data_IF_632641486404
#
_entry.id   IF_632641486404
#
_cell.length_a   1.000
_cell.length_b   1.000
_cell.length_c   1.000
_cell.angle_alpha   90.00
_cell.angle_beta   90.00
_cell.angle_gamma   90.00
#
_symmetry.space_group_name_H-M   'P 1'
#
loop_
_entity.id
_entity.type
_entity.pdbx_description
1 polymer ?
#
# COMPACT_ATOMS: atom_id res chain seq x y z
N UNK A 1 18.90 -18.83 -12.83
CA UNK A 1 18.44 -17.91 -12.67
C UNK A 1 16.90 -18.13 -12.98
N UNK A 2 16.03 -17.59 -11.57
CA UNK A 2 14.45 -17.79 -12.24
C UNK A 2 13.95 -16.99 -12.53
N UNK A 3 13.11 -17.16 -13.55
CA UNK A 3 12.11 -16.19 -14.45
C UNK A 3 11.51 -15.43 -13.67
N UNK A 4 11.98 -14.11 -13.37
CA UNK A 4 10.76 -13.15 -12.72
C UNK A 4 9.25 -13.28 -13.10
N UNK A 5 8.54 -13.65 -12.47
CA UNK A 5 7.03 -13.17 -13.64
C UNK A 5 6.76 -11.79 -13.93
N UNK A 6 6.15 -11.65 -15.12
CA UNK A 6 5.88 -10.30 -15.56
C UNK A 6 5.25 -9.57 -14.83
N UNK A 7 4.16 -10.10 -14.18
CA UNK A 7 3.18 -9.59 -13.40
C UNK A 7 3.98 -9.01 -12.55
N UNK A 8 4.83 -10.22 -10.97
CA UNK A 8 5.32 -9.63 -10.23
C UNK A 8 5.84 -8.35 -9.96
N UNK A 9 6.79 -7.95 -11.67
CA UNK A 9 7.81 -6.42 -11.47
C UNK A 9 6.30 -5.69 -11.88
N UNK A 10 5.74 -5.62 -12.29
CA UNK A 10 4.39 -5.29 -12.82
C UNK A 10 3.94 -4.62 -11.43
N UNK A 11 3.47 -5.46 -10.40
CA UNK A 11 2.86 -5.21 -9.24
C UNK A 11 3.77 -4.41 -8.50
N UNK A 12 5.13 -4.81 -8.39
CA UNK A 12 5.97 -3.91 -7.68
C UNK A 12 5.58 -2.50 -8.11
N UNK A 13 6.01 -2.40 -9.02
CA UNK A 13 6.26 -0.67 -10.04
C UNK A 13 4.74 -0.20 -9.83
N UNK A 14 3.97 -0.60 -9.65
CA UNK A 14 2.17 -0.56 -9.32
C UNK A 14 2.67 -0.08 -8.14
N UNK A 15 2.81 -0.82 -6.88
CA UNK A 15 3.08 -0.35 -5.48
C UNK A 15 3.81 1.21 -5.14
N UNK A 16 4.78 1.08 -5.91
CA UNK A 16 5.63 2.55 -5.75
C UNK A 16 4.98 3.74 -6.71
N UNK A 17 4.42 3.14 -7.73
CA UNK A 17 3.02 4.47 -8.40
C UNK A 17 2.22 4.78 -7.29
N UNK A 18 1.33 3.80 -7.01
CA UNK A 18 0.48 4.11 -6.02
C UNK A 18 0.86 4.97 -4.95
N UNK A 19 2.02 4.38 -4.22
CA UNK A 19 2.63 4.76 -2.84
C UNK A 19 3.29 6.69 -3.06
N UNK A 20 3.78 6.73 -4.25
CA UNK A 20 3.76 8.00 -4.77
C UNK A 20 2.60 8.92 -4.99
N UNK A 21 1.75 8.17 -5.32
CA UNK A 21 0.72 9.12 -5.44
C UNK A 21 -0.31 9.41 -4.19
N UNK A 22 -0.31 8.52 -3.09
CA UNK A 22 -0.75 8.64 -1.90
C UNK A 22 0.00 9.61 -0.94
N UNK A 23 1.36 9.85 -1.14
CA UNK A 23 2.70 11.03 -0.86
C UNK A 23 2.04 12.28 -1.01
N UNK A 24 1.75 12.26 -2.67
CA UNK A 24 1.59 13.33 -3.27
C UNK A 24 0.27 13.93 -2.78
N UNK A 25 -0.80 13.25 -2.71
CA UNK A 25 -2.02 13.59 -2.07
C UNK A 25 -2.41 14.13 -0.35
N UNK A 26 -1.43 13.09 0.29
CA UNK A 26 -1.07 13.61 1.22
C UNK A 26 -0.11 14.84 1.69
N UNK A 27 0.58 15.10 0.76
CA UNK A 27 1.76 16.65 0.47
C UNK A 27 0.97 17.75 0.27
N UNK A 28 0.30 17.59 -0.62
CA UNK A 28 -0.34 18.43 -1.80
C UNK A 28 -1.53 19.01 -0.41
N UNK A 29 -2.10 18.13 0.43
CA UNK A 29 -3.13 18.15 1.11
C UNK A 29 -2.56 19.62 2.49
N UNK A 30 -0.83 18.96 2.93
CA UNK A 30 -0.52 19.67 4.10
C UNK A 30 0.15 21.20 3.13
N UNK A 31 0.82 21.21 1.85
CA UNK A 31 1.28 22.42 1.80
C UNK A 31 0.25 23.53 1.17
N UNK A 32 -0.68 22.85 0.16
CA UNK A 32 -1.78 23.40 -0.45
C UNK A 32 -2.87 23.72 0.13
N UNK A 33 -2.77 23.58 1.11
CA UNK A 33 -4.57 23.53 1.94
C UNK A 33 -5.58 22.71 1.38
N UNK A 34 -5.27 21.64 0.32
CA UNK A 34 -6.22 21.14 -0.62
C UNK A 34 -5.82 19.57 -0.88
N UNK A 35 -7.27 19.20 -0.47
CA UNK A 35 -7.31 17.50 -0.75
C UNK A 35 -7.70 17.29 -2.17
N UNK A 36 -7.52 16.71 -2.54
CA UNK A 36 -6.86 16.29 -4.13
C UNK A 36 -8.33 15.06 -3.96
N UNK A 37 -9.39 15.27 -3.96
CA UNK A 37 -10.50 14.49 -3.63
C UNK A 37 -10.25 12.75 -4.60
N UNK A 38 -10.30 13.59 -5.74
CA UNK A 38 -10.36 12.70 -7.20
C UNK A 38 -9.42 11.69 -7.23
N UNK A 39 -8.21 12.32 -7.22
CA UNK A 39 -7.10 11.56 -6.99
C UNK A 39 -6.45 10.40 -5.68
N UNK A 40 -7.21 11.30 -4.19
CA UNK A 40 -7.34 10.30 -3.45
C UNK A 40 -8.44 8.92 -3.34
N UNK A 41 -9.37 9.41 -4.07
CA UNK A 41 -10.64 7.66 -4.12
C UNK A 41 -10.20 7.09 -5.45
N UNK A 42 -9.32 8.21 -6.62
CA UNK A 42 -9.07 6.89 -7.27
C UNK A 42 -8.29 5.91 -7.54
N UNK A 43 -7.14 6.18 -7.08
CA UNK A 43 -5.79 5.37 -6.09
C UNK A 43 -6.30 4.78 -5.22
N UNK A 44 -7.14 4.62 -4.17
CA UNK A 44 -8.24 3.97 -3.38
C UNK A 44 -8.76 2.98 -4.66
N UNK A 45 -9.28 3.05 -5.46
CA UNK A 45 -10.14 2.56 -6.09
C UNK A 45 -9.48 1.43 -7.08
N UNK A 46 -8.03 1.70 -7.41
CA UNK A 46 -6.87 1.35 -7.95
C UNK A 46 -6.22 0.10 -7.12
N UNK A 47 -6.28 0.24 -6.19
CA UNK A 47 -5.94 -0.31 -4.84
C UNK A 47 -6.91 -1.53 -4.59
N UNK A 48 -8.08 -1.34 -4.38
CA UNK A 48 -9.28 -2.17 -4.41
C UNK A 48 -9.34 -2.99 -5.33
N UNK A 49 -9.44 -2.73 -6.59
CA UNK A 49 -9.62 -3.31 -7.92
C UNK A 49 -8.10 -4.35 -7.72
N UNK A 50 -6.86 -3.95 -8.21
CA UNK A 50 -6.21 -4.63 -8.59
C UNK A 50 -5.44 -5.37 -7.25
N UNK A 51 -5.17 -4.65 -6.44
CA UNK A 51 -4.46 -5.53 -5.36
C UNK A 51 -4.87 -6.28 -4.57
N UNK A 52 -6.25 -6.45 -4.26
CA UNK A 52 -7.28 -7.17 -3.69
C UNK A 52 -7.31 -8.13 -4.77
N UNK A 53 -7.76 -8.00 -6.03
CA UNK A 53 -8.14 -9.23 -7.45
C UNK A 53 -6.63 -9.86 -7.34
N UNK A 54 -5.71 -9.61 -7.33
CA UNK A 54 -4.43 -10.30 -6.93
C UNK A 54 -3.88 -11.13 -5.68
N UNK A 55 -4.57 -10.45 -4.77
CA UNK A 55 -4.67 -11.70 -3.48
C UNK A 55 -5.42 -12.70 -3.54
N UNK A 56 -6.96 -12.21 -4.30
CA UNK A 56 -7.93 -13.47 -4.11
C UNK A 56 -7.45 -14.08 -5.23
N UNK A 57 -6.53 -14.18 -6.45
CA UNK A 57 -6.08 -14.84 -7.56
C UNK A 57 -4.99 -15.71 -7.10
N UNK A 58 -4.25 -15.21 -5.91
CA UNK A 58 -3.22 -15.48 -5.76
C UNK A 58 -3.84 -16.74 -4.82
N UNK A 59 -4.96 -16.75 -4.13
CA UNK A 59 -5.65 -17.27 -3.11
C UNK A 59 -6.13 -18.59 -3.86
N UNK A 60 -6.90 -18.39 -4.58
CA UNK A 60 -7.20 -19.48 -5.56
C UNK A 60 -6.58 -20.60 -6.57
N UNK A 61 -5.72 -19.89 -7.01
CA UNK A 61 -4.37 -20.68 -7.27
C UNK A 61 -3.39 -21.21 -6.24
N UNK A 62 -3.41 -22.80 -7.03
CA UNK A 62 -2.74 -24.23 -5.67
C UNK A 62 -2.09 -23.80 -4.82
N UNK A 63 -2.21 -24.07 -3.53
CA UNK A 63 -1.47 -23.94 -2.50
C UNK A 63 0.15 -25.00 -2.25
N UNK A 64 0.72 -24.57 -3.57
CA UNK A 64 2.09 -24.93 -3.63
C UNK A 64 2.64 -23.39 -2.94
N UNK A 65 3.25 -23.87 -1.83
CA UNK A 65 4.30 -23.02 -0.99
C UNK A 65 5.52 -22.88 -2.08
N UNK A 66 5.81 -21.68 -2.78
CA UNK A 66 6.54 -21.22 -3.98
C UNK A 66 7.85 -22.06 -3.56
N UNK A 67 8.32 -22.76 -4.24
CA UNK A 67 9.55 -23.98 -3.81
C UNK A 67 10.99 -22.74 -3.50
N UNK A 68 10.85 -21.65 -4.25
CA UNK A 68 11.25 -20.52 -3.52
C UNK A 68 12.07 -20.01 -1.83
N UNK A 69 10.35 -20.03 -1.16
CA UNK A 69 10.47 -19.94 0.23
C UNK A 69 11.20 -21.18 0.96
N UNK A 70 12.45 -20.58 1.07
CA UNK A 70 13.62 -21.86 1.63
C UNK A 70 13.92 -21.52 2.98
N UNK A 71 13.56 -20.13 3.28
CA UNK A 71 13.55 -19.89 5.16
C UNK A 71 12.73 -19.87 5.92
N UNK A 72 12.31 -20.14 6.81
CA UNK A 72 11.54 -19.66 7.98
C UNK A 72 11.38 -17.99 8.02
N UNK A 73 12.45 -17.36 7.41
CA UNK A 73 12.17 -16.00 7.75
C UNK A 73 11.32 -15.24 6.45
N UNK A 74 11.77 -15.79 5.30
CA UNK A 74 11.23 -15.77 4.32
C UNK A 74 9.36 -15.95 4.28
N UNK A 75 8.74 -17.07 5.07
CA UNK A 75 7.50 -17.24 5.48
C UNK A 75 7.22 -16.23 6.24
N UNK A 76 8.07 -16.04 7.56
CA UNK A 76 7.62 -14.72 8.57
C UNK A 76 7.46 -13.37 7.69
N UNK A 77 8.51 -13.22 6.84
CA UNK A 77 8.11 -11.55 6.06
C UNK A 77 6.64 -11.70 5.65
N UNK A 78 6.56 -12.93 4.81
CA UNK A 78 5.28 -12.95 3.95
C UNK A 78 4.10 -12.73 4.59
N UNK A 79 4.05 -13.35 5.54
CA UNK A 79 3.01 -13.49 7.14
C UNK A 79 3.34 -11.90 7.16
N UNK A 80 3.59 -11.02 8.09
CA UNK A 80 4.18 -10.05 8.43
C UNK A 80 3.57 -8.74 7.69
N UNK A 81 4.45 -8.83 6.35
CA UNK A 81 3.73 -7.71 5.14
C UNK A 81 2.22 -8.27 4.92
N UNK A 82 2.25 -9.26 4.24
CA UNK A 82 0.66 -9.62 3.53
C UNK A 82 -0.42 -9.37 4.94
N UNK A 83 -0.22 -9.21 6.26
CA UNK A 83 -1.39 -8.88 7.50
C UNK A 83 -1.32 -7.41 7.57
N UNK A 84 0.61 -6.97 7.49
CA UNK A 84 0.76 -5.40 8.11
C UNK A 84 -0.24 -4.41 6.45
N UNK A 85 0.35 -4.80 5.90
CA UNK A 85 -0.37 -3.93 4.24
C UNK A 85 -1.43 -4.22 4.20
N UNK A 86 -2.55 -5.22 4.55
CA UNK A 86 -3.96 -5.11 4.55
C UNK A 86 -4.33 -4.21 5.91
N UNK A 87 -3.95 -4.17 7.02
CA UNK A 87 -4.16 -2.98 8.09
C UNK A 87 -4.05 -1.66 7.22
N UNK A 88 -2.13 -1.57 7.13
CA UNK A 88 -2.27 -0.27 6.26
C UNK A 88 -3.10 0.73 5.19
N UNK A 89 -4.13 -0.89 4.92
CA UNK A 89 -4.88 -0.54 3.40
C UNK A 89 -5.98 0.26 3.97
N UNK A 90 -6.65 -0.68 5.19
CA UNK A 90 -7.89 -0.71 5.60
C UNK A 90 -7.98 0.72 6.66
N UNK A 91 -6.66 1.25 6.96
CA UNK A 91 -6.10 2.43 7.31
C UNK A 91 -6.21 3.43 6.74
N UNK A 92 -5.58 3.28 5.56
CA UNK A 92 -5.85 4.52 4.29
C UNK A 92 -7.27 4.69 4.08
N UNK A 93 -7.90 3.62 3.65
CA UNK A 93 -9.17 3.85 3.56
C UNK A 93 -9.67 4.65 4.25
N UNK A 94 -10.06 4.57 5.60
CA UNK A 94 -10.72 4.99 7.21
C UNK A 94 -10.00 6.71 6.87
N UNK A 95 -8.48 6.87 6.91
CA UNK A 95 -8.06 7.88 6.66
C UNK A 95 -8.49 8.59 5.83
N UNK A 96 -8.81 8.65 4.24
CA UNK A 96 -9.30 9.68 3.40
C UNK A 96 -10.85 9.66 3.64
N UNK A 97 -11.40 8.68 4.44
CA UNK A 97 -12.70 9.19 4.35
C UNK A 97 -13.27 10.08 5.39
N UNK A 98 -12.26 9.86 6.68
CA UNK A 98 -11.86 10.95 7.08
C UNK A 98 -11.83 12.27 7.33
N UNK A 99 -10.55 12.52 6.57
CA UNK A 99 -10.07 13.73 5.35
C UNK A 99 -11.44 14.26 4.42
N UNK A 100 -11.64 13.43 4.05
CA UNK A 100 -12.57 13.97 3.19
C UNK A 100 -14.05 14.35 3.96
N UNK A 101 -14.58 13.87 5.00
CA UNK A 101 -15.76 14.97 6.00
C UNK A 101 -14.88 15.77 6.45
N UNK A 102 -13.92 16.13 6.77
CA UNK A 102 -13.12 17.48 7.61
C UNK A 102 -13.34 18.42 6.06
N UNK A 103 -12.48 18.22 4.86
CA UNK A 103 -12.42 18.59 4.07
C UNK A 103 -13.73 19.33 3.68
N UNK A 104 -14.75 18.55 3.44
CA UNK A 104 -16.16 18.82 3.19
C UNK A 104 -16.68 20.14 3.97
N UNK A 105 -16.31 19.97 5.21
CA UNK A 105 -16.17 21.13 6.29
C UNK A 105 -15.67 22.35 6.43
N UNK A 106 -14.54 22.52 5.42
CA UNK A 106 -13.32 23.72 4.93
C UNK A 106 -12.57 23.26 6.20
N UNK A 107 -12.55 21.96 6.69
CA UNK A 107 -11.08 21.94 7.94
C UNK A 107 -9.94 20.98 6.97
N UNK A 108 -8.63 21.25 7.41
CA UNK A 108 -7.92 20.25 6.85
C UNK A 108 -7.28 19.40 7.68
N UNK A 109 -7.84 18.19 7.44
CA UNK A 109 -7.52 16.72 8.68
C UNK A 109 -5.61 16.57 8.74
N UNK A 110 -5.55 16.91 7.99
CA UNK A 110 -3.73 16.52 7.84
C UNK A 110 -2.96 17.12 8.58
N UNK A 111 -3.72 18.60 7.90
CA UNK A 111 -2.40 19.87 8.71
C UNK A 111 -3.02 19.46 10.19
N UNK A 112 -4.10 19.43 10.93
CA UNK A 112 -4.83 19.63 12.04
C UNK A 112 -3.80 18.42 12.92
N UNK A 113 -3.97 17.13 12.14
CA UNK A 113 -3.42 15.76 12.40
C UNK A 113 -2.34 15.64 12.08
N UNK A 114 -1.23 16.15 12.08
CA UNK A 114 0.17 15.95 11.27
C UNK A 114 0.74 14.88 12.32
N UNK A 115 0.49 14.64 13.56
CA UNK A 115 1.71 13.67 14.14
C UNK A 115 1.07 12.08 13.99
N UNK A 116 -0.42 12.03 13.67
CA UNK A 116 -0.94 11.11 13.10
C UNK A 116 -0.90 11.09 11.35
N UNK A 117 -0.81 11.80 10.81
CA UNK A 117 -0.32 11.90 9.20
C UNK A 117 1.19 10.89 9.34
N UNK A 118 1.74 11.83 9.99
CA UNK A 118 3.65 11.39 10.00
C UNK A 118 3.49 10.19 10.20
N UNK A 119 2.88 9.33 11.12
CA UNK A 119 3.07 7.92 12.09
C UNK A 119 2.41 7.31 10.63
N UNK A 120 1.04 7.29 10.32
CA UNK A 120 0.69 6.87 8.75
C UNK A 120 1.63 6.62 8.17
N UNK A 121 2.24 7.99 7.32
CA UNK A 121 3.16 7.93 6.42
C UNK A 121 4.85 6.71 6.86
N UNK A 122 5.01 7.17 8.20
CA UNK A 122 6.00 6.17 8.04
C UNK A 122 5.82 4.58 8.10
N UNK A 123 4.77 4.46 8.86
CA UNK A 123 4.04 2.93 8.90
C UNK A 123 3.71 2.20 7.37
N UNK A 124 3.14 3.22 6.30
CA UNK A 124 3.04 2.66 5.04
C UNK A 124 4.33 2.72 4.18
N UNK A 125 5.43 3.46 4.67
CA UNK A 125 6.74 3.22 4.00
C UNK A 125 7.30 1.75 4.80
N UNK A 126 6.95 1.46 5.84
CA UNK A 126 7.16 0.41 6.06
C UNK A 126 6.99 -1.43 5.98
N UNK A 127 5.38 -1.02 4.82
CA UNK A 127 4.50 -1.40 4.77
C UNK A 127 5.08 -1.86 3.10
N UNK A 128 5.70 -0.60 2.39
CA UNK A 128 5.89 -0.69 1.56
C UNK A 128 6.86 -1.58 1.19
N UNK A 129 7.80 -1.29 1.51
CA UNK A 129 9.29 -1.65 2.26
C UNK A 129 9.67 -3.20 2.54
N UNK A 130 8.50 -3.59 3.08
CA UNK A 130 8.30 -5.34 3.16
C UNK A 130 8.29 -6.44 2.20
N UNK A 131 7.50 -5.54 1.24
CA UNK A 131 6.87 -6.14 0.40
C UNK A 131 7.79 -6.10 -0.77
N UNK A 132 8.74 -4.99 -0.92
CA UNK A 132 9.83 -4.71 -2.02
C UNK A 132 10.80 -5.80 -1.27
N UNK A 133 11.16 -5.60 -0.02
CA UNK A 133 12.30 -6.87 0.23
C UNK A 133 11.59 -7.69 0.60
N UNK A 134 10.36 -8.81 0.61
CA UNK A 134 9.87 -9.76 -0.04
C UNK A 134 10.07 -10.36 -0.87
N UNK A 135 9.88 -9.41 -1.80
CA UNK A 135 10.15 -9.87 -3.85
C UNK A 135 11.77 -9.82 -4.02
N UNK A 136 12.93 -8.64 -3.45
CA UNK A 136 13.67 -9.20 -3.57
C UNK A 136 14.59 -10.54 -3.32
N UNK A 137 13.76 -10.91 -2.02
CA UNK A 137 14.34 -12.57 -0.99
C UNK A 137 14.10 -13.23 -2.37
N UNK A 138 12.81 -12.81 -2.69
CA UNK A 138 12.11 -14.26 -3.54
C UNK A 138 12.28 -14.31 -4.59
N UNK A 139 13.36 -13.47 -5.34
CA UNK A 139 13.71 -13.30 -7.08
C UNK A 139 15.07 -12.83 -6.81
N UNK A 140 16.00 -12.72 -6.18
CA UNK A 140 17.48 -12.16 -6.28
C UNK A 140 18.21 -13.08 -5.35
#
# INVERSE_FOLDING_TARGET
MMTIPPFSIFALFAEFCVTGIIFYVIWTAISNVRFNRKLAFGVLAYEVVFNISYMVMKSFGESSTPSTMKSSGDVALAIFHGIFSLFMFVTLILFFLVADRHYAKGENFFVHHHRLTSVFLYAWGISVFSGALFFVRLYM
#
